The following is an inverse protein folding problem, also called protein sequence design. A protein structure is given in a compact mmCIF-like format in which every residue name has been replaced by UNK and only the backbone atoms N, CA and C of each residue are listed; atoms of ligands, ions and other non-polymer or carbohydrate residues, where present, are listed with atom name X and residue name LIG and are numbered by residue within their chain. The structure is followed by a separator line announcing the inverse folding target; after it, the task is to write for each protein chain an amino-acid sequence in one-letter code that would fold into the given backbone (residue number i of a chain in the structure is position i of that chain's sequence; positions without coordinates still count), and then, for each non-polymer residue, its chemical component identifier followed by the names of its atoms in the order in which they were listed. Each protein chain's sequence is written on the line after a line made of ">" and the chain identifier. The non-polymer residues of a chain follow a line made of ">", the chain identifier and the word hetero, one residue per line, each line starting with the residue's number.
data_IF_046863116269
#
_entry.id   IF_046863116269
#
_cell.length_a   1.000
_cell.length_b   1.000
_cell.length_c   1.000
_cell.angle_alpha   90.00
_cell.angle_beta   90.00
_cell.angle_gamma   90.00
#
_symmetry.space_group_name_H-M   'P 1'
#
loop_
_entity.id
_entity.type
_entity.pdbx_description
1 polymer ?
#
# COMPACT_ATOMS: atom_id res chain seq x y z
N UNK A 1 1.88 -5.06 -2.32
CA UNK A 1 0.73 -4.21 -3.09
C UNK A 1 -0.69 -4.77 -2.21
N UNK A 2 -1.91 -3.74 -1.90
CA UNK A 2 -3.26 -3.93 -1.75
C UNK A 2 -3.72 -4.05 -3.07
N UNK A 3 -4.87 -5.39 -2.70
CA UNK A 3 -5.52 -5.15 -3.99
C UNK A 3 -6.31 -4.65 -4.38
N UNK A 4 -6.48 -4.37 -5.73
CA UNK A 4 -7.60 -3.23 -6.51
C UNK A 4 -8.62 -4.25 -7.35
N UNK A 5 -9.80 -3.13 -7.52
CA UNK A 5 -10.35 -4.12 -8.24
C UNK A 5 -10.55 -3.41 -9.08
N UNK A 6 -9.62 -3.81 -10.25
CA UNK A 6 -10.07 -3.02 -11.90
C UNK A 6 -10.90 -3.39 -12.72
N UNK A 7 -11.34 -2.11 -13.41
CA UNK A 7 -12.30 -2.50 -14.37
C UNK A 7 -12.25 -3.39 -15.21
N UNK A 8 -13.19 -3.95 -15.62
CA UNK A 8 -13.15 -5.17 -16.13
C UNK A 8 -12.51 -6.74 -15.95
N UNK A 9 -12.64 -6.22 -14.85
CA UNK A 9 -11.82 -7.60 -14.12
C UNK A 9 -12.55 -8.62 -13.46
N UNK A 10 -12.42 -9.84 -13.26
CA UNK A 10 -13.58 -11.10 -12.98
C UNK A 10 -14.00 -10.11 -10.73
N UNK A 11 -12.78 -9.84 -10.41
CA UNK A 11 -12.73 -9.11 -9.36
C UNK A 11 -13.22 -8.04 -9.24
N UNK A 12 -13.37 -6.88 -9.85
CA UNK A 12 -14.34 -5.79 -10.54
C UNK A 12 -15.95 -6.24 -10.14
N UNK A 13 -16.05 -6.96 -10.88
CA UNK A 13 -17.86 -7.77 -11.27
C UNK A 13 -17.95 -8.01 -9.82
N UNK A 14 -16.99 -9.09 -8.78
CA UNK A 14 -17.88 -9.54 -7.71
C UNK A 14 -17.76 -8.56 -7.12
N UNK A 15 -17.33 -7.43 -6.84
CA UNK A 15 -17.18 -6.28 -5.62
C UNK A 15 -18.49 -5.66 -6.09
N UNK A 16 -19.03 -5.03 -7.42
CA UNK A 16 -19.93 -4.75 -7.83
C UNK A 16 -21.05 -5.37 -7.03
N UNK A 17 -21.27 -6.91 -7.39
CA UNK A 17 -21.91 -7.80 -7.56
C UNK A 17 -22.10 -7.77 -5.97
N UNK A 18 -21.06 -7.69 -4.78
CA UNK A 18 -21.44 -7.57 -3.50
C UNK A 18 -21.65 -6.20 -2.86
N UNK A 19 -22.17 -5.31 -4.05
CA UNK A 19 -22.37 -3.68 -3.45
C UNK A 19 -21.34 -3.35 -2.76
N UNK A 20 -19.70 -3.87 -2.40
CA UNK A 20 -18.92 -2.92 -2.29
C UNK A 20 -18.66 -1.84 -2.60
N UNK A 21 -17.91 -1.04 -1.63
CA UNK A 21 -17.50 0.60 -2.45
C UNK A 21 -16.38 0.27 -3.29
N UNK A 22 -16.08 0.82 -4.67
CA UNK A 22 -15.46 0.58 -5.19
C UNK A 22 -14.76 1.77 -6.30
N UNK A 23 -13.30 1.92 -6.37
CA UNK A 23 -12.98 3.49 -6.86
C UNK A 23 -13.90 3.85 -8.53
N UNK A 24 -13.85 5.13 -8.28
CA UNK A 24 -14.87 5.79 -9.45
C UNK A 24 -13.62 6.43 -10.26
N UNK A 25 -12.54 6.67 -9.81
CA UNK A 25 -11.42 7.59 -10.57
C UNK A 25 -10.14 6.76 -10.67
N UNK A 26 -9.64 7.54 -11.11
CA UNK A 26 -8.16 6.20 -11.55
C UNK A 26 -7.26 6.95 -10.71
N UNK A 27 -7.23 8.31 -9.75
CA UNK A 27 -6.31 8.51 -8.37
C UNK A 27 -6.93 6.86 -7.52
N UNK A 28 -8.36 7.01 -7.22
CA UNK A 28 -8.39 6.08 -6.24
C UNK A 28 -7.74 4.39 -7.14
N UNK A 29 -7.11 4.63 -7.79
CA UNK A 29 -6.46 2.84 -7.67
C UNK A 29 -5.19 2.70 -8.06
N UNK A 30 -4.89 3.97 -7.88
CA UNK A 30 -3.34 4.24 -7.82
C UNK A 30 -2.87 4.06 -6.14
N UNK A 31 -2.04 2.44 -6.13
CA UNK A 31 -1.41 2.27 -5.33
C UNK A 31 -0.71 3.47 -4.10
N UNK A 32 -0.08 4.66 -4.58
CA UNK A 32 0.50 5.24 -3.51
C UNK A 32 -0.34 6.47 -3.73
N UNK A 33 -1.00 6.66 -4.20
CA UNK A 33 -1.70 8.02 -4.18
C UNK A 33 -2.65 8.48 -2.92
N UNK A 34 -2.76 9.35 -2.43
CA UNK A 34 -3.68 10.21 -1.57
C UNK A 34 -4.49 9.42 -1.33
N UNK A 35 -5.39 9.69 -2.52
CA UNK A 35 -6.90 9.35 -2.49
C UNK A 35 -7.15 7.62 -2.66
N UNK A 36 -6.10 6.49 -3.18
CA UNK A 36 -6.17 5.39 -2.93
C UNK A 36 -7.10 5.06 -1.97
N UNK A 37 -8.07 4.03 -2.46
CA UNK A 37 -9.19 3.18 -2.28
C UNK A 37 -9.20 1.87 -2.71
N UNK A 38 -8.22 1.30 -1.88
CA UNK A 38 -8.18 -0.53 -1.63
C UNK A 38 -9.39 -1.42 -2.33
N UNK A 39 -9.11 -2.53 -2.37
CA UNK A 39 -10.91 -3.37 -2.45
C UNK A 39 -10.50 -4.45 -1.06
N UNK A 40 -11.83 -3.88 0.04
CA UNK A 40 -12.60 -4.51 1.04
C UNK A 40 -12.46 -6.13 0.98
N UNK A 41 -12.05 -6.58 1.73
CA UNK A 41 -12.29 -8.12 2.18
C UNK A 41 -13.53 -8.50 2.85
N UNK A 42 -13.94 -9.77 3.12
CA UNK A 42 -14.99 -9.59 3.58
C UNK A 42 -15.36 -9.74 5.24
N UNK A 43 -13.62 -9.41 5.53
CA UNK A 43 -13.88 -9.35 7.04
C UNK A 43 -12.72 -7.75 7.39
N UNK A 44 -12.43 -7.67 6.72
CA UNK A 44 -11.13 -6.38 6.51
C UNK A 44 -11.77 -5.17 5.86
N UNK A 45 -11.66 -4.21 6.48
CA UNK A 45 -12.53 -2.79 5.24
C UNK A 45 -11.20 -2.64 5.03
N UNK A 46 -11.15 -1.75 3.91
CA UNK A 46 -10.21 -0.71 2.89
C UNK A 46 -9.17 -0.04 3.66
N UNK A 47 -9.88 0.59 4.82
CA UNK A 47 -9.16 1.37 5.82
C UNK A 47 -8.03 0.54 6.14
N UNK A 48 -8.61 -0.55 6.68
CA UNK A 48 -7.68 -1.81 7.12
C UNK A 48 -6.23 -2.17 6.78
N UNK A 49 -6.92 -2.61 5.32
CA UNK A 49 -5.89 -3.14 4.16
C UNK A 49 -5.23 -1.74 4.02
N UNK A 50 -5.33 -0.82 4.00
CA UNK A 50 -4.28 0.24 3.32
C UNK A 50 -3.32 0.47 4.71
N UNK A 51 -4.00 0.57 5.56
CA UNK A 51 -3.51 0.90 7.31
C UNK A 51 -1.92 -0.51 6.97
N UNK A 52 -2.26 -1.19 7.38
CA UNK A 52 -1.54 -2.72 7.02
C UNK A 52 -1.04 -2.52 6.14
N UNK A 53 -0.60 -2.01 5.38
CA UNK A 53 -0.03 -2.20 3.95
C UNK A 53 1.20 -0.99 4.06
N UNK A 54 0.62 0.07 4.46
CA UNK A 54 1.83 1.21 4.72
C UNK A 54 2.69 0.57 5.85
N UNK A 55 2.09 0.56 7.00
CA UNK A 55 2.91 -0.13 8.21
C UNK A 55 3.60 -0.98 8.16
N UNK A 56 3.22 -2.49 7.02
CA UNK A 56 4.31 -3.42 6.68
C UNK A 56 5.51 -3.05 5.73
N UNK A 57 5.24 -1.74 4.99
CA UNK A 57 6.31 -1.31 3.98
C UNK A 57 7.45 -0.67 5.34
N UNK A 58 7.17 0.24 5.92
CA UNK A 58 7.71 0.90 6.83
C UNK A 58 8.51 -0.36 7.63
N UNK A 59 7.42 -0.92 8.40
CA UNK A 59 8.14 -1.75 8.75
C UNK A 59 9.84 -2.99 8.29
N UNK A 60 9.06 -3.34 7.35
CA UNK A 60 10.22 -3.67 6.07
C UNK A 60 11.53 -2.97 5.46
N UNK A 61 11.13 -1.66 5.48
CA UNK A 61 12.62 -1.09 4.78
C UNK A 61 12.90 -0.69 6.21
N UNK A 62 12.68 -0.46 7.65
CA UNK A 62 13.77 -0.48 8.22
C UNK A 62 13.84 -1.42 9.75
N UNK A 63 13.52 -2.46 8.88
CA UNK A 63 13.95 -3.77 9.27
C UNK A 63 15.90 -3.51 9.17
N UNK A 64 16.74 -4.20 10.83
CA UNK A 64 17.68 -3.77 10.59
C UNK A 64 18.40 -5.06 9.99
N UNK A 65 18.10 -6.13 9.94
CA UNK A 65 18.44 -7.32 9.26
C UNK A 65 18.58 -7.12 7.73
N UNK A 66 17.41 -6.59 7.31
CA UNK A 66 17.63 -6.26 5.92
C UNK A 66 18.68 -4.85 5.35
N UNK A 67 18.42 -4.20 6.32
CA UNK A 67 18.98 -3.10 5.55
C UNK A 67 20.74 -3.53 5.94
N UNK A 68 20.90 -4.39 6.90
CA UNK A 68 22.78 -4.87 6.60
C UNK A 68 22.64 -5.97 5.49
N UNK A 69 21.47 -6.40 5.02
CA UNK A 69 22.11 -7.35 3.86
C UNK A 69 22.15 -6.58 2.63
N UNK A 70 21.42 -5.40 2.71
CA UNK A 70 21.64 -4.41 1.20
C UNK A 70 23.02 -3.58 1.78
N UNK A 71 23.30 -2.97 2.97
CA UNK A 71 24.73 -2.62 3.34
C UNK A 71 25.75 -3.47 2.34
N UNK A 72 26.10 -4.52 3.02
CA UNK A 72 26.36 -5.92 2.46
C UNK A 72 26.60 -6.36 0.71
N UNK A 73 25.43 -5.86 0.69
CA UNK A 73 25.90 -6.12 -1.19
C UNK A 73 25.82 -5.19 -2.27
N UNK A 74 25.05 -3.80 -1.76
CA UNK A 74 24.93 -2.71 -2.58
C UNK A 74 25.88 -1.39 -1.83
N UNK A 75 26.25 -1.48 -0.61
CA UNK A 75 27.29 -0.67 0.11
C UNK A 75 26.58 0.34 0.58
N UNK A 76 26.84 1.32 1.62
CA UNK A 76 26.63 2.29 2.56
C UNK A 76 25.50 3.20 1.73
N UNK A 77 26.03 3.33 0.50
CA UNK A 77 24.91 4.68 -0.10
C UNK A 77 23.70 3.78 -0.15
N UNK A 78 23.39 2.80 -0.50
CA UNK A 78 22.34 2.19 -0.60
C UNK A 78 21.38 1.96 0.70
N UNK A 79 22.36 1.66 1.81
CA UNK A 79 21.93 1.78 2.87
C UNK A 79 21.26 3.00 3.74
N UNK A 80 21.34 3.78 3.10
CA UNK A 80 21.66 5.86 3.20
C UNK A 80 19.90 5.87 2.86
N UNK A 81 20.63 5.75 1.39
CA UNK A 81 19.14 6.01 0.27
C UNK A 81 17.79 4.90 1.04
N UNK A 82 17.91 3.72 1.44
CA UNK A 82 16.65 2.95 2.21
C UNK A 82 16.04 3.63 3.36
N UNK A 83 17.25 3.84 4.14
CA UNK A 83 16.79 4.53 5.54
C UNK A 83 15.94 5.98 5.01
N UNK A 84 16.30 6.45 4.64
CA UNK A 84 15.98 8.09 4.22
C UNK A 84 14.41 7.82 3.78
N UNK A 85 14.37 6.91 2.70
CA UNK A 85 12.98 6.46 2.00
C UNK A 85 11.56 6.12 2.84
N UNK A 86 12.59 4.90 4.07
CA UNK A 86 11.54 4.44 5.10
C UNK A 86 11.35 5.43 6.02
N UNK A 87 11.54 6.57 5.91
CA UNK A 87 10.92 7.99 7.13
C UNK A 87 9.79 8.87 6.06
N UNK A 88 9.67 8.47 4.92
CA UNK A 88 9.07 9.30 4.22
C UNK A 88 7.61 8.35 4.40
N UNK A 89 6.27 8.96 4.89
CA UNK A 89 4.99 8.29 4.83
C UNK A 89 4.23 9.04 3.90
N UNK A 90 3.44 8.26 3.71
CA UNK A 90 2.41 8.67 2.81
C UNK A 90 0.71 9.00 3.26
N UNK A 91 0.47 10.60 2.76
CA UNK A 91 -0.68 10.74 3.15
C UNK A 91 -1.95 9.61 2.83
N UNK A 92 -2.99 9.31 3.13
CA UNK A 92 -4.17 9.02 2.56
C UNK A 92 -5.71 9.39 2.89
N UNK A 93 -5.99 9.98 2.26
CA UNK A 93 -7.56 10.22 2.42
C UNK A 93 -8.34 9.76 3.32
N UNK A 94 -8.26 8.26 3.47
CA UNK A 94 -9.16 7.17 4.06
C UNK A 94 -8.29 6.84 5.82
N UNK A 95 -7.43 7.33 5.99
CA UNK A 95 -7.06 7.27 7.01
C UNK A 95 -6.91 8.77 8.15
N UNK A 96 -6.74 9.19 7.21
CA UNK A 96 -7.01 10.88 7.99
C UNK A 96 -8.54 10.95 8.87
N UNK A 97 -9.32 10.11 8.81
CA UNK A 97 -10.64 10.59 9.56
C UNK A 97 -10.55 9.78 10.93
#
# INVERSE_FOLDING_TARGET
>A
YSAQALPGSPLYLYAKDQKWDIPESYEEFAFLSYDCKPLRTKHVSAKEVLKFRDEAWHKYFSNKDYLSLVKKKFGKKAETNLLELSKIRLKRRILEN
#
